data_IF_636781106727
#
_entry.id   IF_636781106727
#
_cell.length_a   1.000
_cell.length_b   1.000
_cell.length_c   1.000
_cell.angle_alpha   90.00
_cell.angle_beta   90.00
_cell.angle_gamma   90.00
#
_symmetry.space_group_name_H-M   'P 1'
#
loop_
_entity.id
_entity.type
_entity.pdbx_description
1 polymer ?
#
# COMPACT_ATOMS: atom_id res chain seq x y z
N UNK A 1 14.83 7.36 -14.26
CA UNK A 1 15.50 7.32 -13.54
C UNK A 1 14.37 6.09 -12.73
N UNK A 2 14.38 4.90 -12.25
CA UNK A 2 13.41 4.07 -11.20
C UNK A 2 13.89 4.08 -9.83
N UNK A 3 12.95 4.28 -9.13
CA UNK A 3 12.93 5.01 -7.57
C UNK A 3 12.53 3.66 -7.23
N UNK A 4 12.65 3.54 -5.66
CA UNK A 4 12.22 2.09 -5.12
C UNK A 4 10.78 2.69 -4.63
N UNK A 5 9.73 2.29 -4.58
CA UNK A 5 8.85 2.54 -3.86
C UNK A 5 9.03 2.57 -2.20
N UNK A 6 8.73 3.47 -1.09
CA UNK A 6 9.03 3.27 -0.03
C UNK A 6 7.79 2.77 0.40
N UNK A 7 8.46 2.01 1.82
CA UNK A 7 7.32 0.96 2.32
C UNK A 7 6.13 2.34 2.86
N UNK A 8 4.75 1.47 3.16
CA UNK A 8 3.60 1.91 2.93
C UNK A 8 3.59 1.70 4.71
N UNK A 9 3.36 3.11 5.71
CA UNK A 9 3.34 2.96 6.67
C UNK A 9 2.34 3.86 7.81
N UNK A 10 1.50 2.93 8.28
CA UNK A 10 -0.32 3.71 8.70
C UNK A 10 0.03 2.91 9.94
N UNK A 11 -1.84 3.26 10.53
CA UNK A 11 -2.35 2.74 11.82
C UNK A 11 -2.92 1.06 11.83
N UNK A 12 -3.55 0.88 10.35
CA UNK A 12 -4.01 -0.11 9.56
C UNK A 12 -4.17 0.05 8.54
N UNK A 13 -4.58 -1.29 8.09
CA UNK A 13 -5.51 -1.55 6.56
C UNK A 13 -6.95 -2.00 6.90
N UNK A 14 -7.57 -0.93 5.97
CA UNK A 14 -8.73 -1.74 5.60
C UNK A 14 -9.33 -2.18 4.06
N UNK A 15 -10.14 -3.34 4.24
CA UNK A 15 -10.99 -4.27 3.24
C UNK A 15 -9.97 -5.43 3.03
N UNK A 16 -8.73 -5.49 3.78
CA UNK A 16 -7.74 -6.97 3.73
C UNK A 16 -7.96 -7.97 4.58
N UNK A 17 -9.34 -7.76 5.20
CA UNK A 17 -9.35 -9.31 6.29
C UNK A 17 -8.76 -9.13 7.35
N UNK A 18 -8.01 -7.74 8.11
CA UNK A 18 -7.31 -7.32 8.93
C UNK A 18 -5.91 -8.22 8.98
N UNK A 19 -5.52 -8.05 7.50
CA UNK A 19 -3.71 -8.80 7.76
C UNK A 19 -3.48 -7.22 6.78
N UNK A 20 -2.55 -6.95 7.74
CA UNK A 20 -1.49 -6.04 7.21
C UNK A 20 -0.41 -6.30 6.01
N UNK A 21 -0.63 -5.63 5.06
CA UNK A 21 0.17 -5.30 3.96
C UNK A 21 1.46 -4.61 3.68
N UNK A 22 2.08 -5.43 2.78
CA UNK A 22 3.49 -4.78 2.47
C UNK A 22 3.82 -4.71 1.18
N UNK A 23 4.66 -3.60 1.03
CA UNK A 23 5.20 -3.62 -0.31
C UNK A 23 5.46 -4.85 -1.56
N UNK A 24 5.82 -5.93 -0.70
CA UNK A 24 6.73 -6.59 -0.69
C UNK A 24 5.61 -7.76 -1.17
N UNK A 25 4.52 -8.05 -0.35
CA UNK A 25 3.29 -9.13 -1.08
C UNK A 25 2.87 -8.79 -2.49
N UNK A 26 2.97 -7.50 -2.95
CA UNK A 26 2.76 -7.30 -3.93
C UNK A 26 3.37 -7.23 -5.37
N UNK A 27 4.40 -7.35 -5.03
CA UNK A 27 5.43 -7.49 -5.86
C UNK A 27 5.03 -8.09 -7.47
N UNK A 28 5.35 -7.83 -8.82
CA UNK A 28 4.58 -8.34 -9.92
C UNK A 28 3.15 -8.39 -10.47
N UNK A 29 2.76 -7.02 -9.19
CA UNK A 29 1.45 -6.51 -9.55
C UNK A 29 1.92 -4.87 -10.04
N UNK A 30 0.95 -4.18 -11.20
CA UNK A 30 0.82 -2.84 -11.35
C UNK A 30 0.13 -2.92 -10.03
N UNK A 31 -0.16 -1.32 -9.01
CA UNK A 31 -0.30 -0.76 -7.61
C UNK A 31 -0.35 0.31 -7.93
N UNK A 32 -1.29 0.82 -7.81
CA UNK A 32 -2.05 2.58 -8.06
C UNK A 32 -2.12 2.64 -6.10
N UNK A 33 -1.61 3.75 -5.76
CA UNK A 33 -2.24 4.59 -4.42
C UNK A 33 -2.77 5.79 -4.89
N UNK A 34 -3.79 5.88 -4.20
CA UNK A 34 -4.53 7.14 -4.29
C UNK A 34 -4.76 7.46 -2.97
N UNK A 35 -4.65 8.67 -2.78
CA UNK A 35 -4.59 9.83 -1.61
C UNK A 35 -5.47 10.76 -1.76
N UNK A 36 -6.80 9.91 -0.15
CA UNK A 36 -7.46 10.80 -0.58
C UNK A 36 -8.48 10.74 1.33
N UNK A 37 -9.31 11.70 1.46
CA UNK A 37 -9.88 12.00 3.00
C UNK A 37 -11.22 12.13 2.65
N UNK A 38 -12.07 11.10 3.89
CA UNK A 38 -13.65 11.27 4.09
C UNK A 38 -14.24 12.53 3.76
N UNK A 39 -13.24 13.79 4.02
CA UNK A 39 -14.21 15.23 4.32
C UNK A 39 -14.46 15.44 3.16
#
# INVERSE_FOLDING_TARGET
MRVRAPELRGRRWLGTGGRDLSLADLRGKIVLLDFWTFC
#
